data_IF_808237328811
#
_entry.id   IF_808237328811
#
_cell.length_a   1.000
_cell.length_b   1.000
_cell.length_c   1.000
_cell.angle_alpha   90.00
_cell.angle_beta   90.00
_cell.angle_gamma   90.00
#
_symmetry.space_group_name_H-M   'P 1'
#
loop_
_entity.id
_entity.type
_entity.pdbx_description
1 polymer ?
#
# COMPACT_ATOMS: atom_id res chain seq x y z
N UNK A 1 -6.29 7.08 4.82
CA UNK A 1 -5.11 7.93 5.98
C UNK A 1 -4.13 8.54 6.07
N UNK A 2 -4.24 9.74 5.62
CA UNK A 2 -3.09 10.91 6.10
C UNK A 2 -3.35 11.80 7.07
N UNK A 3 -2.84 11.85 8.02
CA UNK A 3 -2.92 13.39 8.63
C UNK A 3 -2.22 14.50 8.05
N UNK A 4 -2.43 15.24 7.83
CA UNK A 4 -1.66 16.78 7.48
C UNK A 4 -2.38 17.51 8.76
N UNK A 5 -1.07 17.26 9.84
CA UNK A 5 -1.21 18.33 10.78
C UNK A 5 -0.05 18.92 10.53
N UNK A 6 -0.76 19.86 10.17
CA UNK A 6 0.20 21.05 9.47
C UNK A 6 0.15 22.33 11.05
N UNK A 7 1.52 22.11 11.34
CA UNK A 7 2.32 22.79 12.19
C UNK A 7 2.34 24.12 12.06
N UNK A 8 2.22 24.94 13.05
CA UNK A 8 2.40 26.32 13.10
C UNK A 8 2.72 27.36 12.65
N UNK A 9 4.03 26.88 11.91
CA UNK A 9 4.64 27.56 10.70
C UNK A 9 3.59 27.03 9.20
N UNK A 10 3.23 26.34 9.28
CA UNK A 10 2.38 26.46 7.58
C UNK A 10 3.11 25.23 6.85
N UNK A 11 4.20 24.19 7.88
CA UNK A 11 4.95 23.21 7.26
C UNK A 11 4.33 21.68 7.71
N UNK A 12 4.48 21.29 5.87
CA UNK A 12 3.84 20.04 6.67
C UNK A 12 4.40 19.31 7.33
N UNK A 13 4.06 17.82 7.73
CA UNK A 13 4.81 17.35 9.12
C UNK A 13 5.60 16.24 8.57
N UNK A 14 6.90 16.08 9.37
CA UNK A 14 7.97 15.60 8.93
C UNK A 14 7.88 13.87 8.69
N UNK A 15 7.78 13.54 7.27
CA UNK A 15 7.24 12.55 7.43
C UNK A 15 9.02 11.48 8.08
N UNK A 16 8.33 9.63 8.41
CA UNK A 16 9.31 9.02 9.19
C UNK A 16 10.64 8.93 8.39
N UNK A 17 11.90 8.51 8.87
CA UNK A 17 12.55 8.37 8.90
C UNK A 17 13.26 7.25 8.02
N UNK A 18 12.23 6.25 7.94
CA UNK A 18 12.27 4.86 7.28
C UNK A 18 12.12 4.87 5.76
N UNK A 19 11.91 6.25 5.43
CA UNK A 19 11.80 6.55 4.03
C UNK A 19 12.48 7.81 3.61
N UNK A 20 13.74 7.31 3.15
CA UNK A 20 14.94 8.00 3.02
C UNK A 20 14.53 9.16 1.50
N UNK A 21 13.88 9.06 0.30
CA UNK A 21 13.23 9.54 -0.76
C UNK A 21 12.16 10.52 -0.30
N UNK A 22 11.05 10.36 0.39
CA UNK A 22 10.18 10.87 1.50
C UNK A 22 11.01 12.33 2.01
N UNK A 23 11.96 11.77 3.07
CA UNK A 23 12.26 12.82 3.75
C UNK A 23 13.36 13.77 2.59
N UNK A 24 14.25 13.36 1.80
CA UNK A 24 14.69 13.95 0.97
C UNK A 24 13.74 15.01 -0.16
N UNK A 25 12.56 14.20 -0.37
CA UNK A 25 11.58 15.53 -1.00
C UNK A 25 10.82 16.47 -0.24
N UNK A 26 11.21 16.33 1.10
CA UNK A 26 10.25 17.01 1.80
C UNK A 26 11.18 17.91 2.28
N UNK A 27 12.25 17.60 2.36
CA UNK A 27 13.84 18.95 2.87
C UNK A 27 13.98 20.08 1.40
N UNK A 28 13.67 19.24 0.37
CA UNK A 28 13.54 20.23 -0.87
C UNK A 28 12.77 20.98 -1.38
N UNK A 29 11.66 20.70 -0.52
CA UNK A 29 10.32 21.07 -0.20
C UNK A 29 10.49 22.65 0.72
N UNK A 30 10.45 22.12 1.78
CA UNK A 30 10.69 23.24 2.52
C UNK A 30 12.12 23.99 2.74
N UNK A 31 13.09 23.80 2.19
CA UNK A 31 14.65 24.70 2.28
C UNK A 31 14.31 25.96 1.64
N UNK A 32 13.78 26.22 0.25
CA UNK A 32 13.33 27.93 0.17
C UNK A 32 12.29 28.59 0.94
N UNK A 33 11.77 28.05 1.70
CA UNK A 33 10.96 28.77 2.32
C UNK A 33 11.63 29.04 4.17
N UNK A 34 12.72 28.24 4.42
CA UNK A 34 13.47 28.03 4.99
C UNK A 34 14.64 29.15 4.90
N UNK A 35 15.39 29.14 4.29
CA UNK A 35 16.46 30.20 3.38
C UNK A 35 15.61 31.52 3.29
N UNK A 36 14.29 31.42 2.63
CA UNK A 36 13.84 32.78 2.62
C UNK A 36 13.67 33.64 4.40
N UNK A 37 12.84 32.99 5.18
CA UNK A 37 12.85 33.13 6.29
C UNK A 37 14.09 33.67 6.97
N UNK A 38 15.38 33.08 7.14
CA UNK A 38 16.24 32.90 7.83
C UNK A 38 17.42 34.65 7.07
N UNK A 39 16.87 34.39 5.63
CA UNK A 39 17.18 36.16 5.02
C UNK A 39 16.15 37.05 5.46
N UNK A 40 15.16 36.64 5.65
CA UNK A 40 14.26 37.95 6.41
C UNK A 40 14.49 38.17 7.95
N UNK A 41 14.58 37.08 8.51
CA UNK A 41 14.75 36.79 10.06
C UNK A 41 16.81 38.20 10.13
N UNK A 42 18.00 37.37 9.14
CA UNK A 42 18.80 38.40 9.50
C UNK A 42 18.57 39.74 8.57
N UNK A 43 18.06 39.99 7.90
CA UNK A 43 18.14 41.16 7.52
C UNK A 43 16.69 42.08 8.37
N UNK A 44 15.94 41.74 8.89
CA UNK A 44 15.38 42.31 9.86
C UNK A 44 16.12 42.85 11.40
N UNK A 45 17.42 41.72 11.41
CA UNK A 45 17.88 41.93 12.72
C UNK A 45 19.33 42.67 12.54
N UNK A 46 19.79 42.98 10.75
CA UNK A 46 20.31 44.02 10.61
C UNK A 46 19.66 45.52 10.84
N UNK A 47 18.61 45.31 9.89
CA UNK A 47 18.31 46.81 10.07
C UNK A 47 17.64 47.10 11.52
N UNK A 48 17.19 46.75 12.42
CA UNK A 48 17.00 46.82 14.22
C UNK A 48 17.91 47.37 14.45
N UNK A 49 19.11 46.45 14.01
CA UNK A 49 20.80 47.22 14.68
C UNK A 49 20.87 48.32 13.99
N UNK A 50 20.68 48.71 12.35
CA UNK A 50 21.31 49.88 11.77
C UNK A 50 20.05 51.05 12.23
N UNK A 51 18.86 50.94 12.67
CA UNK A 51 17.78 52.10 13.32
C UNK A 51 18.48 52.11 14.86
N UNK A 52 18.95 51.21 15.64
CA UNK A 52 19.29 51.46 17.12
C UNK A 52 20.70 52.45 16.62
N UNK A 53 21.70 52.25 15.85
CA UNK A 53 22.84 53.30 15.46
C UNK A 53 22.64 54.58 15.27
N UNK A 54 21.42 54.65 14.01
CA UNK A 54 21.20 56.20 13.99
C UNK A 54 20.19 56.83 15.23
N UNK A 55 19.45 55.92 16.15
CA UNK A 55 19.08 56.71 16.93
C UNK A 55 19.95 57.27 17.89
N UNK A 56 20.78 56.01 18.46
CA UNK A 56 21.99 56.51 19.58
C UNK A 56 22.97 57.79 18.66
N UNK A 57 23.11 58.02 17.37
CA UNK A 57 23.41 59.41 16.51
C UNK A 57 22.72 60.70 16.78
N UNK A 58 21.02 60.23 16.99
CA UNK A 58 21.01 61.13 17.04
C UNK A 58 20.79 61.93 18.07
N UNK A 59 20.57 60.90 19.48
CA UNK A 59 20.94 61.33 20.83
C UNK A 59 22.08 61.81 21.05
N UNK A 60 23.34 61.56 20.67
CA UNK A 60 24.50 62.06 20.76
C UNK A 60 24.27 63.31 19.95
N UNK A 61 23.90 63.87 18.96
CA UNK A 61 23.61 65.05 18.13
C UNK A 61 22.99 66.10 19.27
N UNK A 62 21.84 65.29 19.64
CA UNK A 62 21.02 66.01 20.78
C UNK A 62 21.58 66.74 22.03
N UNK A 63 21.94 65.41 22.65
CA UNK A 63 22.87 66.15 24.03
C UNK A 63 24.21 67.38 23.44
N UNK A 64 24.81 66.83 22.66
CA UNK A 64 25.60 68.28 21.84
C UNK A 64 24.79 69.64 21.99
N UNK A 65 23.88 69.56 20.80
CA UNK A 65 22.90 70.63 21.01
C UNK A 65 22.75 71.09 22.51
N UNK A 66 22.05 70.05 22.77
CA UNK A 66 21.86 70.87 24.72
C UNK A 66 22.94 71.20 25.37
N UNK A 67 23.68 70.90 25.34
CA UNK A 67 25.10 71.27 26.11
C UNK A 67 25.56 72.32 25.52
N UNK A 68 25.38 72.59 24.62
CA UNK A 68 26.08 74.37 23.77
C UNK A 68 24.10 75.49 23.51
N UNK A 69 23.47 74.72 23.52
CA UNK A 69 22.38 75.87 24.16
C UNK A 69 22.08 76.26 25.43
N UNK A 70 22.72 75.38 26.34
CA UNK A 70 23.31 75.48 27.99
C UNK A 70 24.30 76.60 28.01
N UNK A 71 25.74 76.38 27.23
CA UNK A 71 26.58 76.97 27.19
C UNK A 71 26.39 78.80 26.88
N UNK A 72 25.63 79.02 25.68
CA UNK A 72 24.87 80.15 24.92
C UNK A 72 24.36 80.50 26.62
N UNK A 73 23.42 79.99 27.10
CA UNK A 73 22.09 80.72 28.37
C UNK A 73 23.27 81.61 29.35
N UNK A 74 24.28 80.65 29.73
CA UNK A 74 25.29 80.90 30.87
C UNK A 74 26.18 81.99 30.11
N UNK A 75 26.60 82.18 29.18
CA UNK A 75 27.44 83.11 28.64
C UNK A 75 25.85 84.46 28.41
N UNK A 76 24.91 84.63 27.96
CA UNK A 76 23.68 85.48 28.19
C UNK A 76 23.44 86.24 29.58
N UNK A 77 23.32 85.06 30.70
CA UNK A 77 22.98 85.30 31.65
C UNK A 77 24.76 86.09 32.12
N UNK A 78 25.96 85.83 32.13
CA UNK A 78 27.27 85.99 32.27
C UNK A 78 26.76 87.52 31.69
N UNK A 79 27.05 88.06 30.87
CA UNK A 79 26.57 89.38 30.39
C UNK A 79 25.51 90.28 31.08
N UNK A 80 24.40 89.64 30.63
CA UNK A 80 23.43 90.43 31.67
C UNK A 80 24.01 90.69 33.00
N UNK A 81 24.24 89.73 33.83
CA UNK A 81 24.81 90.23 34.99
C UNK A 81 26.29 91.43 34.98
N UNK A 82 27.28 91.33 34.12
CA UNK A 82 27.73 91.79 33.89
C UNK A 82 27.46 93.54 33.41
N UNK A 83 26.66 93.51 32.79
CA UNK A 83 26.28 94.63 32.24
C UNK A 83 25.33 95.38 33.50
N UNK A 84 24.60 94.73 34.55
CA UNK A 84 24.00 95.23 35.43
C UNK A 84 25.04 95.87 36.24
N UNK A 85 26.37 94.77 36.81
CA UNK A 85 27.57 95.26 37.42
C UNK A 85 27.99 96.65 37.00
N UNK A 86 28.16 96.74 35.84
CA UNK A 86 28.89 98.22 35.40
C UNK A 86 27.92 99.40 35.48
N UNK A 87 26.13 98.94 35.08
CA UNK A 87 25.33 99.94 35.61
C UNK A 87 25.33 100.37 37.51
N UNK A 88 25.04 99.65 38.01
CA UNK A 88 25.34 99.79 39.47
C UNK A 88 26.67 100.24 39.75
N UNK A 89 27.77 99.83 39.18
CA UNK A 89 29.13 100.63 39.71
C UNK A 89 29.17 102.36 39.38
N UNK A 90 28.12 102.47 37.98
CA UNK A 90 28.31 103.45 37.29
C UNK A 90 27.38 104.69 38.50
N UNK A 91 26.45 104.08 38.56
CA UNK A 91 25.66 104.75 39.88
C UNK A 91 26.04 104.62 40.87
N UNK A 92 26.37 104.14 41.36
CA UNK A 92 27.34 103.88 43.12
C UNK A 92 28.27 104.93 42.63
N UNK A 93 29.04 105.44 42.02
CA UNK A 93 29.81 106.67 41.72
C UNK A 93 29.69 107.49 41.25
N UNK A 94 28.17 107.32 41.06
CA UNK A 94 26.91 108.96 40.58
C UNK A 94 26.48 109.12 41.83
N UNK A 95 26.04 108.49 42.90
CA UNK A 95 25.38 108.62 44.16
C UNK A 95 26.01 108.31 45.59
N UNK A 96 27.37 107.94 45.35
CA UNK A 96 28.26 107.31 46.75
C UNK A 96 28.15 109.09 47.23
N UNK A 97 27.72 109.36 48.47
CA UNK A 97 27.41 110.13 49.58
C UNK A 97 28.90 110.05 49.99
N UNK A 98 30.46 110.45 49.55
CA UNK A 98 31.75 110.24 49.98
C UNK A 98 32.08 111.57 48.81
N UNK A 99 32.47 112.11 49.27
CA UNK A 99 33.91 113.82 48.97
C UNK A 99 33.33 114.67 47.43
N UNK A 100 32.95 115.24 47.27
CA UNK A 100 32.55 116.22 46.42
C UNK A 100 33.78 116.70 45.76
N UNK A 101 34.53 115.96 45.44
CA UNK A 101 35.79 116.19 44.39
C UNK A 101 35.89 115.33 42.80
N UNK A 102 35.11 115.01 42.47
CA UNK A 102 34.69 114.17 41.08
C UNK A 102 33.65 115.58 40.94
N UNK A 103 34.12 116.23 40.32
CA UNK A 103 33.34 117.36 39.31
C UNK A 103 33.11 116.76 37.95
N UNK A 104 31.62 115.96 38.28
CA UNK A 104 30.95 115.52 37.29
C UNK A 104 30.34 116.98 36.44
N UNK A 105 30.50 116.85 35.11
CA UNK A 105 29.96 117.82 34.46
C UNK A 105 28.77 118.10 34.88
N UNK A 106 28.32 118.96 35.06
CA UNK A 106 26.77 119.46 35.17
C UNK A 106 26.64 120.50 34.07
N UNK A 107 25.91 120.40 32.77
CA UNK A 107 25.71 120.93 32.07
C UNK A 107 23.86 121.83 32.57
N UNK A 108 23.78 121.85 33.26
CA UNK A 108 22.78 122.41 34.51
C UNK A 108 23.39 123.72 34.72
N UNK A 109 24.40 124.14 35.04
CA UNK A 109 24.94 125.29 35.85
C UNK A 109 26.31 126.09 34.75
N UNK A 110 26.10 126.29 33.75
CA UNK A 110 26.61 127.43 32.77
C UNK A 110 25.71 128.36 32.76
N UNK A 111 26.06 129.57 33.01
CA UNK A 111 25.43 130.46 33.40
C UNK A 111 26.51 131.95 32.84
N UNK A 112 27.39 131.57 32.46
CA UNK A 112 28.68 132.37 31.92
C UNK A 112 29.32 131.93 30.83
N UNK A 113 28.81 131.97 29.52
CA UNK A 113 29.63 131.13 28.27
C UNK A 113 28.63 131.63 27.39
N UNK A 114 28.51 133.33 27.26
CA UNK A 114 28.53 133.85 25.73
C UNK A 114 29.60 134.19 25.44
N UNK A 115 29.81 133.72 24.27
CA UNK A 115 30.68 133.95 23.27
C UNK A 115 31.88 132.48 23.48
N UNK A 116 31.45 131.13 22.92
CA UNK A 116 32.39 130.51 22.09
C UNK A 116 31.44 129.75 21.46
N UNK A 117 31.64 129.74 19.61
CA UNK A 117 30.73 129.22 19.11
C UNK A 117 31.06 127.20 19.49
N UNK A 118 30.47 127.18 20.40
CA UNK A 118 30.67 125.79 21.06
C UNK A 118 29.72 125.23 20.24
N UNK A 119 30.02 124.17 19.43
CA UNK A 119 29.09 123.38 18.50
C UNK A 119 29.09 122.35 19.39
N UNK A 120 28.63 122.26 20.16
CA UNK A 120 27.96 121.26 21.33
C UNK A 120 26.67 121.15 21.29
N UNK A 121 25.57 119.93 20.48
CA UNK A 121 24.26 120.49 20.29
C UNK A 121 23.81 120.45 21.67
N UNK A 122 22.75 121.65 22.01
CA UNK A 122 22.19 121.98 23.29
C UNK A 122 21.34 120.97 23.43
N UNK A 123 21.38 120.68 24.93
CA UNK A 123 20.84 119.18 25.85
C UNK A 123 19.41 119.21 25.10
N UNK A 124 18.50 120.37 24.84
CA UNK A 124 17.09 119.98 23.80
C UNK A 124 17.15 119.48 22.56
N UNK A 125 18.77 120.05 21.86
CA UNK A 125 18.97 119.02 20.74
C UNK A 125 18.97 117.51 20.84
N UNK A 126 19.76 117.18 21.66
CA UNK A 126 19.91 115.66 21.94
C UNK A 126 18.60 115.02 22.32
N UNK A 127 17.95 115.50 23.37
CA UNK A 127 16.77 115.07 24.14
C UNK A 127 15.66 114.87 22.17
N UNK A 128 15.81 115.71 21.83
CA UNK A 128 14.81 115.67 20.58
C UNK A 128 15.17 114.89 19.56
N UNK A 129 16.77 114.38 19.26
CA UNK A 129 17.43 113.68 18.37
C UNK A 129 16.92 111.74 18.74
N UNK A 130 17.33 111.87 20.38
CA UNK A 130 17.12 110.79 21.31
C UNK A 130 15.63 110.20 20.71
N UNK A 131 14.76 111.20 21.31
CA UNK A 131 13.04 111.54 20.85
C UNK A 131 12.66 110.49 19.51
N UNK A 132 13.29 111.57 18.46
CA UNK A 132 13.12 110.66 17.18
C UNK A 132 13.36 109.33 16.84
N UNK A 133 14.61 109.20 17.06
CA UNK A 133 15.23 108.04 17.31
C UNK A 133 14.36 106.86 18.41
N UNK A 134 13.84 106.81 19.16
CA UNK A 134 13.19 106.13 20.00
C UNK A 134 12.02 105.96 19.16
N UNK A 135 11.13 107.25 18.50
CA UNK A 135 10.15 106.98 18.10
C UNK A 135 10.08 106.72 16.71
N UNK A 136 11.52 106.24 15.80
CA UNK A 136 11.50 105.57 14.91
C UNK A 136 11.66 103.86 15.32
N UNK A 137 12.52 103.79 16.33
CA UNK A 137 12.36 102.19 16.68
C UNK A 137 11.32 101.78 17.07
N UNK A 138 10.49 102.85 18.36
CA UNK A 138 9.08 101.78 18.32
C UNK A 138 8.27 101.88 17.01
N UNK A 139 8.23 102.81 15.67
CA UNK A 139 7.91 102.60 14.71
C UNK A 139 8.08 100.58 14.01
N UNK A 140 9.47 101.01 14.10
CA UNK A 140 10.07 99.75 13.59
C UNK A 140 9.63 98.39 14.61
N UNK A 141 9.83 98.66 15.76
CA UNK A 141 9.35 97.48 16.64
C UNK A 141 7.82 97.58 16.32
N UNK A 142 7.08 98.17 15.83
CA UNK A 142 5.34 98.15 15.85
C UNK A 142 5.34 97.83 14.95
N UNK A 143 6.24 97.89 13.65
CA UNK A 143 5.84 97.12 12.25
C UNK A 143 6.38 95.45 12.30
N UNK A 144 7.46 95.39 12.82
CA UNK A 144 7.86 93.76 13.31
C UNK A 144 7.18 93.07 13.77
N UNK A 145 6.29 93.82 15.35
CA UNK A 145 5.32 92.67 15.74
C UNK A 145 3.77 92.81 14.77
N UNK A 146 3.65 93.63 14.20
CA UNK A 146 2.50 92.96 12.54
C UNK A 146 2.92 92.05 11.72
N UNK A 147 4.11 92.24 11.85
CA UNK A 147 4.67 91.33 10.94
C UNK A 147 4.80 89.58 11.41
N UNK A 148 5.09 89.69 13.25
CA UNK A 148 5.44 88.50 13.81
C UNK A 148 3.68 87.97 13.49
N UNK A 149 2.54 88.63 14.36
CA UNK A 149 1.21 88.60 14.19
C UNK A 149 0.69 88.32 12.56
N UNK A 150 1.05 88.16 11.47
CA UNK A 150 0.70 87.89 10.23
C UNK A 150 1.33 86.40 10.03
N UNK A 151 2.66 86.23 10.11
CA UNK A 151 3.47 84.90 10.45
C UNK A 151 2.53 84.35 11.35
N UNK A 152 2.13 84.53 12.53
CA UNK A 152 1.75 83.79 13.65
C UNK A 152 0.23 83.03 13.10
N UNK A 153 -0.67 84.42 12.58
CA UNK A 153 -1.80 84.25 11.77
C UNK A 153 -1.52 82.76 10.58
N UNK A 154 -0.79 82.68 9.93
CA UNK A 154 -0.45 81.71 8.70
C UNK A 154 0.03 80.44 9.32
N UNK A 155 0.90 80.38 10.19
CA UNK A 155 1.34 78.89 11.21
C UNK A 155 0.19 78.77 11.37
N UNK A 156 -0.85 79.04 12.44
CA UNK A 156 -2.17 78.46 12.67
C UNK A 156 -3.00 77.84 11.42
N UNK A 157 -2.86 78.62 10.13
CA UNK A 157 -3.46 78.24 8.94
C UNK A 157 -2.71 76.95 8.56
N UNK A 158 -1.73 77.19 8.42
CA UNK A 158 -1.25 75.72 8.15
C UNK A 158 -0.92 74.53 8.85
N UNK A 159 -1.21 75.04 10.28
CA UNK A 159 -1.51 73.77 10.98
C UNK A 159 -2.74 73.63 10.75
N UNK A 160 -3.94 74.07 11.11
CA UNK A 160 -4.77 73.73 10.50
C UNK A 160 -5.51 72.84 9.69
N UNK A 161 -4.56 73.49 8.29
CA UNK A 161 -4.56 72.70 6.86
C UNK A 161 -4.12 71.29 6.93
N UNK A 162 -3.01 71.29 8.16
CA UNK A 162 -2.12 70.13 7.87
C UNK A 162 -2.92 68.88 8.94
N UNK A 163 -3.72 69.62 10.09
CA UNK A 163 -4.95 68.36 10.67
C UNK A 163 -5.41 67.94 9.88
N UNK A 164 -6.23 68.68 9.34
CA UNK A 164 -7.41 68.57 8.35
C UNK A 164 -6.65 67.16 7.33
N UNK A 165 -5.97 67.38 6.72
CA UNK A 165 -5.27 66.29 5.63
C UNK A 165 -4.30 65.08 6.78
N UNK A 166 -4.07 65.25 7.96
CA UNK A 166 -3.81 64.03 8.70
C UNK A 166 -4.98 63.19 8.76
N UNK A 167 -6.14 64.01 9.55
CA UNK A 167 -7.74 63.58 9.51
C UNK A 167 -7.93 62.76 8.41
N UNK A 168 -8.16 63.01 7.22
CA UNK A 168 -8.28 62.57 5.60
C UNK A 168 -8.01 61.77 5.54
N UNK A 169 -6.58 61.27 5.88
CA UNK A 169 -5.32 60.40 5.27
C UNK A 169 -5.74 59.13 6.59
N UNK A 170 -5.83 59.34 8.02
CA UNK A 170 -6.13 58.66 8.64
C UNK A 170 -7.73 57.92 8.68
N UNK A 171 -8.45 59.23 7.87
CA UNK A 171 -9.96 58.09 8.03
C UNK A 171 -9.25 57.23 6.72
N UNK A 172 -8.85 57.29 5.58
CA UNK A 172 -8.42 56.40 4.15
C UNK A 172 -7.82 55.26 4.39
N UNK A 173 -7.05 55.40 5.38
CA UNK A 173 -6.32 54.07 5.99
C UNK A 173 -7.08 52.98 7.02
N UNK A 174 -8.26 53.99 8.09
CA UNK A 174 -9.56 53.05 8.63
C UNK A 174 -10.21 52.56 7.50
N UNK A 175 -10.46 53.19 6.62
CA UNK A 175 -11.74 52.36 5.40
C UNK A 175 -10.86 51.23 4.61
N UNK A 176 -9.53 51.53 4.29
CA UNK A 176 -8.49 50.39 3.96
C UNK A 176 -8.57 49.37 4.53
N UNK A 177 -8.12 49.20 5.52
CA UNK A 177 -8.01 48.35 6.56
C UNK A 177 -9.36 47.85 6.45
N UNK A 178 -10.55 48.46 7.26
CA UNK A 178 -11.46 47.85 7.03
C UNK A 178 -12.22 46.88 5.57
N UNK A 179 -11.73 47.20 4.95
CA UNK A 179 -12.37 46.33 3.07
C UNK A 179 -10.63 45.31 3.51
N UNK A 180 -10.04 45.74 3.57
CA UNK A 180 -9.32 44.36 4.08
C UNK A 180 -9.29 43.30 5.15
N UNK A 181 -10.53 43.74 6.24
CA UNK A 181 -10.96 42.79 7.17
C UNK A 181 -11.88 41.90 6.62
N UNK A 182 -12.58 42.98 5.88
CA UNK A 182 -13.89 41.96 4.67
C UNK A 182 -12.91 41.32 3.70
N UNK A 183 -12.03 40.86 3.31
CA UNK A 183 -11.61 40.47 2.05
C UNK A 183 -11.42 39.15 3.04
N UNK A 184 -10.20 39.29 4.01
CA UNK A 184 -9.54 38.29 5.23
C UNK A 184 -10.67 37.35 5.49
N UNK A 185 -11.93 38.00 5.90
CA UNK A 185 -13.01 37.25 6.58
C UNK A 185 -14.15 36.16 4.97
N UNK A 186 -13.86 37.28 3.85
CA UNK A 186 -14.24 36.65 3.24
C UNK A 186 -13.70 34.88 2.64
N UNK A 187 -12.27 35.56 2.42
CA UNK A 187 -11.27 34.30 1.96
C UNK A 187 -11.59 33.14 3.40
N UNK A 188 -11.67 33.49 4.13
CA UNK A 188 -11.47 32.34 5.45
C UNK A 188 -12.79 31.77 5.69
N UNK A 189 -13.69 32.52 5.06
CA UNK A 189 -15.27 31.75 4.86
C UNK A 189 -15.39 30.46 3.63
N UNK A 190 -14.53 31.24 2.96
CA UNK A 190 -14.36 29.84 1.42
C UNK A 190 -13.61 29.06 1.93
N UNK A 191 -12.30 29.16 2.62
CA UNK A 191 -11.62 28.37 2.56
C UNK A 191 -12.08 27.17 4.06
N UNK A 192 -12.94 27.53 4.75
CA UNK A 192 -13.54 27.24 5.68
C UNK A 192 -14.55 25.84 4.58
N UNK A 193 -15.04 26.38 3.91
CA UNK A 193 -16.01 25.71 2.92
C UNK A 193 -15.60 24.89 1.99
N UNK A 194 -14.37 25.14 1.27
CA UNK A 194 -13.55 24.21 1.02
C UNK A 194 -13.16 22.96 2.06
N UNK A 195 -12.44 23.10 2.58
CA UNK A 195 -12.01 22.26 3.69
C UNK A 195 -13.42 21.53 4.07
N UNK A 196 -14.69 22.11 4.28
CA UNK A 196 -15.73 21.33 4.70
C UNK A 196 -16.09 20.15 3.52
N UNK A 197 -15.99 20.54 2.46
CA UNK A 197 -16.33 19.98 1.02
C UNK A 197 -15.53 18.78 1.02
N UNK A 198 -14.19 19.25 0.96
CA UNK A 198 -13.37 17.95 0.87
C UNK A 198 -13.12 16.69 2.08
N UNK A 199 -13.25 17.06 3.08
CA UNK A 199 -14.06 16.40 4.19
C UNK A 199 -15.32 15.46 3.93
N UNK A 200 -16.24 15.73 3.47
CA UNK A 200 -17.21 15.25 2.40
C UNK A 200 -16.90 14.22 1.37
N UNK A 201 -15.94 15.06 0.53
CA UNK A 201 -15.42 13.82 -0.44
C UNK A 201 -14.48 13.11 0.27
N UNK A 202 -13.75 13.04 0.91
CA UNK A 202 -13.14 12.03 1.55
C UNK A 202 -13.56 11.00 1.99
N UNK A 203 -15.06 11.50 2.99
CA UNK A 203 -15.46 10.72 3.28
C UNK A 203 -16.54 9.34 2.50
N UNK A 204 -17.55 10.33 1.59
CA UNK A 204 -17.97 9.35 0.46
C UNK A 204 -16.52 8.28 -0.55
N UNK A 205 -15.74 8.38 -0.49
CA UNK A 205 -14.21 7.93 -1.13
C UNK A 205 -14.03 6.84 -0.10
N UNK A 206 -14.25 7.13 1.11
CA UNK A 206 -13.67 6.18 1.77
C UNK A 206 -15.15 4.61 2.33
N UNK A 207 -15.98 5.27 1.77
CA UNK A 207 -17.23 4.24 1.11
C UNK A 207 -17.29 4.05 0.45
N UNK A 208 -16.88 4.33 -1.21
CA UNK A 208 -16.98 3.87 -2.46
C UNK A 208 -15.74 2.92 -2.18
N UNK A 209 -14.13 2.94 -1.85
CA UNK A 209 -13.02 2.02 -1.54
C UNK A 209 -13.96 0.93 -0.82
N UNK A 210 -14.88 1.12 0.57
CA UNK A 210 -14.71 -0.28 1.26
C UNK A 210 -16.12 -0.72 0.43
N UNK A 211 -17.13 -0.29 -0.45
CA UNK A 211 -17.92 -1.09 -1.47
C UNK A 211 -17.02 -1.82 -2.57
N UNK A 212 -16.42 -1.58 -2.56
CA UNK A 212 -15.47 -1.77 -4.01
C UNK A 212 -14.52 -2.51 -3.42
N UNK A 213 -13.81 -2.89 -2.34
CA UNK A 213 -13.32 -3.93 -0.93
C UNK A 213 -14.21 -4.95 -1.21
N UNK A 214 -15.17 -4.67 -0.97
CA UNK A 214 -16.50 -6.17 -1.09
C UNK A 214 -17.00 -6.86 -2.10
N UNK A 215 -16.83 -5.70 -3.39
CA UNK A 215 -16.70 -6.63 -4.64
C UNK A 215 -15.74 -7.15 -4.85
N UNK A 216 -15.00 -6.52 -4.80
CA UNK A 216 -13.31 -7.56 -5.22
C UNK A 216 -13.35 -8.73 -4.07
N UNK A 217 -14.20 -8.78 -2.65
CA UNK A 217 -13.90 -10.13 -2.29
C UNK A 217 -15.03 -11.13 -2.80
N UNK A 218 -16.31 -10.64 -3.26
CA UNK A 218 -17.16 -11.44 -3.97
C UNK A 218 -16.74 -12.10 -4.86
N UNK A 219 -15.76 -11.28 -6.18
CA UNK A 219 -15.22 -11.84 -7.23
C UNK A 219 -14.23 -12.93 -6.96
N UNK A 220 -13.53 -12.66 -5.99
CA UNK A 220 -12.39 -13.62 -5.65
C UNK A 220 -12.86 -15.23 -5.12
N UNK A 221 -14.04 -15.01 -4.19
CA UNK A 221 -14.91 -16.29 -3.93
C UNK A 221 -15.16 -16.16 -4.86
N UNK A 222 -16.01 -16.40 -6.09
CA UNK A 222 -16.41 -16.26 -7.37
C UNK A 222 -15.38 -17.18 -8.24
N UNK A 223 -14.07 -16.80 -8.33
CA UNK A 223 -13.09 -17.31 -8.42
C UNK A 223 -12.76 -18.38 -7.97
N UNK A 224 -13.10 -18.55 -6.99
CA UNK A 224 -12.41 -19.67 -6.15
C UNK A 224 -13.33 -21.14 -6.23
N UNK A 225 -14.56 -20.39 -6.81
CA UNK A 225 -16.13 -21.14 -6.60
C UNK A 225 -15.80 -21.80 -8.14
N UNK A 226 -15.41 -20.95 -9.16
CA UNK A 226 -15.24 -21.58 -10.71
C UNK A 226 -14.02 -22.32 -10.80
N UNK A 227 -13.12 -22.23 -9.86
CA UNK A 227 -11.49 -23.20 -9.96
C UNK A 227 -12.28 -24.32 -9.39
N UNK A 228 -12.70 -24.61 -8.17
CA UNK A 228 -13.50 -25.65 -7.45
C UNK A 228 -14.37 -26.69 -8.41
N UNK A 229 -14.63 -25.55 -9.67
CA UNK A 229 -15.93 -26.72 -10.57
C UNK A 229 -15.61 -27.25 -11.55
N UNK A 230 -14.26 -26.08 -11.96
CA UNK A 230 -13.17 -26.82 -12.89
C UNK A 230 -12.71 -28.14 -12.71
N UNK A 231 -12.12 -28.06 -11.14
CA UNK A 231 -11.71 -29.24 -11.07
C UNK A 231 -12.24 -30.44 -10.43
N UNK A 232 -13.45 -30.01 -10.57
CA UNK A 232 -14.57 -31.07 -10.42
C UNK A 232 -14.78 -31.89 -12.16
N UNK A 233 -15.08 -30.56 -12.74
CA UNK A 233 -15.30 -31.16 -14.08
C UNK A 233 -14.27 -31.86 -15.02
N UNK A 234 -13.12 -32.05 -14.57
CA UNK A 234 -11.89 -32.67 -15.20
C UNK A 234 -11.81 -34.12 -14.42
N UNK A 235 -12.25 -33.80 -13.29
CA UNK A 235 -12.33 -35.33 -12.31
C UNK A 235 -13.28 -36.09 -13.14
N UNK A 236 -14.14 -35.36 -13.00
CA UNK A 236 -15.54 -36.37 -13.57
C UNK A 236 -15.19 -36.83 -15.03
N UNK A 237 -14.82 -36.07 -15.88
CA UNK A 237 -13.96 -36.36 -17.15
C UNK A 237 -12.64 -37.67 -17.32
N UNK A 238 -11.95 -37.62 -16.55
CA UNK A 238 -11.28 -38.46 -15.90
C UNK A 238 -11.70 -39.56 -15.60
N UNK A 239 -12.80 -39.78 -14.68
CA UNK A 239 -13.71 -41.01 -14.82
C UNK A 239 -14.26 -41.12 -15.52
N UNK A 240 -14.88 -40.75 -16.76
CA UNK A 240 -16.13 -40.89 -17.68
C UNK A 240 -14.90 -41.39 -18.79
N UNK A 241 -13.40 -41.09 -18.82
CA UNK A 241 -12.47 -41.78 -19.88
C UNK A 241 -11.97 -43.12 -19.20
N UNK A 242 -12.06 -43.43 -17.93
CA UNK A 242 -11.90 -44.65 -17.49
C UNK A 242 -12.83 -45.46 -18.00
N UNK A 243 -14.12 -45.16 -17.55
CA UNK A 243 -15.52 -45.75 -18.05
C UNK A 243 -15.59 -46.27 -19.10
N UNK A 244 -15.19 -45.28 -19.90
CA UNK A 244 -15.35 -45.71 -21.55
C UNK A 244 -14.37 -46.73 -22.27
N UNK A 245 -12.99 -46.73 -21.05
CA UNK A 245 -12.15 -47.64 -21.77
C UNK A 245 -12.48 -48.97 -21.24
N UNK A 246 -12.94 -48.81 -19.74
CA UNK A 246 -13.90 -49.95 -19.25
C UNK A 246 -14.99 -50.66 -20.68
N UNK A 247 -15.73 -50.06 -20.78
CA UNK A 247 -17.29 -50.15 -21.99
C UNK A 247 -16.10 -50.51 -22.94
N UNK A 248 -15.20 -50.15 -23.63
CA UNK A 248 -14.63 -50.72 -24.82
C UNK A 248 -13.61 -52.02 -24.48
N UNK A 249 -13.45 -52.48 -23.51
CA UNK A 249 -12.66 -53.73 -23.20
C UNK A 249 -13.85 -54.77 -22.68
N UNK A 250 -15.31 -54.29 -21.82
CA UNK A 250 -16.40 -55.15 -21.86
C UNK A 250 -16.76 -55.39 -23.72
N UNK A 251 -16.66 -54.98 -24.34
CA UNK A 251 -17.20 -55.00 -25.72
C UNK A 251 -16.59 -55.74 -26.28
N UNK A 252 -15.17 -55.91 -26.23
CA UNK A 252 -14.05 -56.50 -27.08
C UNK A 252 -14.13 -58.31 -26.10
N UNK A 253 -14.68 -58.27 -24.76
CA UNK A 253 -14.60 -59.53 -24.32
C UNK A 253 -16.13 -60.68 -24.93
N UNK A 254 -17.35 -59.53 -24.80
CA UNK A 254 -18.05 -59.90 -25.39
C UNK A 254 -17.90 -60.11 -26.78
N UNK A 255 -17.63 -59.69 -28.21
CA UNK A 255 -16.95 -59.99 -29.12
C UNK A 255 -16.59 -61.65 -29.21
N UNK A 256 -15.17 -61.48 -28.20
CA UNK A 256 -14.39 -62.58 -28.33
C UNK A 256 -15.43 -63.86 -27.77
N UNK A 257 -16.03 -63.94 -26.37
CA UNK A 257 -17.29 -64.77 -25.97
C UNK A 257 -18.04 -65.08 -26.70
N UNK A 258 -18.26 -64.03 -27.67
CA UNK A 258 -19.65 -64.34 -29.14
C UNK A 258 -19.16 -65.17 -29.98
N UNK A 259 -17.74 -65.09 -30.58
CA UNK A 259 -16.53 -65.70 -31.18
C UNK A 259 -16.61 -67.11 -30.88
N UNK A 260 -16.27 -67.86 -29.62
CA UNK A 260 -15.93 -69.25 -28.59
C UNK A 260 -16.99 -69.46 -28.99
N UNK A 261 -18.47 -68.75 -28.51
CA UNK A 261 -19.68 -69.71 -28.32
C UNK A 261 -20.16 -69.91 -30.11
N UNK A 262 -19.77 -69.58 -30.76
CA UNK A 262 -20.24 -69.64 -32.43
C UNK A 262 -19.45 -70.69 -32.70
N UNK A 263 -17.50 -70.88 -32.55
CA UNK A 263 -17.09 -72.03 -32.61
C UNK A 263 -17.56 -72.86 -31.74
N UNK A 264 -18.06 -73.28 -30.16
CA UNK A 264 -18.43 -74.05 -30.15
C UNK A 264 -19.90 -74.44 -30.00
N UNK A 265 -20.78 -73.29 -31.06
CA UNK A 265 -22.04 -74.18 -31.52
C UNK A 265 -21.19 -74.99 -32.87
N UNK A 266 -20.52 -74.44 -34.03
CA UNK A 266 -20.00 -75.08 -34.79
C UNK A 266 -19.84 -76.64 -34.24
N UNK A 267 -18.88 -76.55 -33.80
CA UNK A 267 -18.29 -78.00 -32.81
C UNK A 267 -19.39 -78.84 -32.37
N UNK A 268 -20.36 -78.29 -31.32
CA UNK A 268 -21.52 -79.04 -31.10
C UNK A 268 -22.65 -79.62 -32.37
N UNK A 269 -22.68 -78.98 -33.59
CA UNK A 269 -23.26 -78.84 -34.89
C UNK A 269 -22.49 -80.16 -35.61
N UNK A 270 -21.11 -80.17 -35.74
CA UNK A 270 -20.26 -80.86 -36.55
C UNK A 270 -20.68 -82.71 -35.05
N UNK A 271 -20.57 -82.31 -33.87
CA UNK A 271 -20.85 -83.61 -33.47
C UNK A 271 -22.13 -83.94 -33.58
N UNK A 272 -23.24 -83.01 -33.56
CA UNK A 272 -24.84 -83.47 -34.15
C UNK A 272 -24.81 -83.72 -35.18
N UNK A 273 -24.11 -84.25 -36.28
CA UNK A 273 -24.29 -84.67 -37.54
C UNK A 273 -24.99 -85.68 -37.55
N UNK A 274 -26.38 -85.78 -38.53
CA UNK A 274 -26.98 -86.65 -39.00
C UNK A 274 -26.41 -87.63 -39.70
N UNK A 275 -26.25 -88.98 -39.13
CA UNK A 275 -25.37 -89.89 -39.59
C UNK A 275 -24.65 -90.49 -38.27
N UNK A 276 -24.24 -89.99 -37.36
CA UNK A 276 -23.55 -90.41 -36.13
C UNK A 276 -24.22 -90.64 -35.42
N UNK A 277 -25.67 -90.29 -35.53
CA UNK A 277 -26.69 -90.86 -34.05
C UNK A 277 -27.12 -92.66 -34.66
N UNK A 278 -27.74 -92.49 -35.99
CA UNK A 278 -27.54 -93.95 -36.99
C UNK A 278 -26.22 -94.79 -37.41
N UNK A 279 -25.41 -93.99 -36.98
CA UNK A 279 -23.82 -95.01 -36.73
C UNK A 279 -23.65 -95.55 -35.52
N UNK A 280 -24.22 -94.91 -34.88
CA UNK A 280 -24.17 -95.35 -33.08
C UNK A 280 -25.30 -96.54 -33.41
N UNK A 281 -26.47 -96.09 -33.86
CA UNK A 281 -27.53 -97.07 -33.75
C UNK A 281 -27.15 -98.65 -34.77
N UNK A 282 -26.89 -98.02 -35.84
CA UNK A 282 -26.32 -99.48 -36.53
C UNK A 282 -25.31 -100.33 -36.14
N UNK A 283 -24.72 -99.86 -35.41
CA UNK A 283 -23.13 -100.39 -34.07
C UNK A 283 -23.64 -100.95 -33.03
N UNK A 284 -24.64 -100.59 -32.68
CA UNK A 284 -25.53 -100.52 -31.47
C UNK A 284 -26.10 -102.12 -32.04
N UNK A 285 -26.93 -102.00 -33.26
CA UNK A 285 -27.84 -103.28 -33.79
C UNK A 285 -26.55 -104.19 -34.05
N UNK A 286 -25.17 -104.20 -34.82
CA UNK A 286 -24.38 -104.82 -35.23
C UNK A 286 -23.64 -105.70 -33.52
N UNK A 287 -23.78 -104.87 -32.54
CA UNK A 287 -23.34 -105.36 -31.57
C UNK A 287 -24.15 -106.32 -30.61
N UNK A 288 -25.84 -106.06 -31.03
CA UNK A 288 -26.73 -106.39 -30.15
C UNK A 288 -26.57 -108.08 -31.31
N UNK A 289 -26.70 -108.13 -32.62
CA UNK A 289 -26.50 -109.51 -33.57
C UNK A 289 -25.53 -110.42 -33.03
N UNK A 290 -24.08 -109.53 -32.84
CA UNK A 290 -23.13 -110.35 -32.24
C UNK A 290 -23.38 -110.94 -31.10
N UNK A 291 -23.86 -110.30 -30.19
CA UNK A 291 -24.28 -110.80 -28.61
C UNK A 291 -25.28 -111.87 -28.90
N UNK A 292 -26.50 -111.52 -29.48
CA UNK A 292 -27.39 -112.94 -29.87
C UNK A 292 -26.69 -114.01 -31.18
N UNK A 293 -25.64 -113.86 -31.81
CA UNK A 293 -25.37 -114.86 -32.44
C UNK A 293 -24.31 -115.67 -31.60
N UNK A 294 -23.36 -114.83 -30.78
CA UNK A 294 -22.87 -115.57 -29.65
C UNK A 294 -23.41 -116.31 -28.42
N UNK A 295 -24.48 -116.05 -28.08
CA UNK A 295 -25.54 -116.96 -27.16
C UNK A 295 -26.33 -117.69 -27.98
N UNK A 296 -26.42 -117.55 -28.73
CA UNK A 296 -27.09 -118.75 -29.83
C UNK A 296 -26.10 -119.73 -29.92
N UNK A 297 -24.52 -119.56 -30.40
CA UNK A 297 -23.90 -120.28 -30.21
C UNK A 297 -23.30 -121.35 -29.19
N UNK A 298 -23.24 -120.41 -27.85
CA UNK A 298 -22.92 -121.00 -26.57
C UNK A 298 -23.96 -122.17 -26.19
N UNK A 299 -25.73 -121.67 -26.61
CA UNK A 299 -26.66 -122.27 -26.57
C UNK A 299 -26.74 -123.55 -27.21
N UNK A 300 -26.62 -123.34 -28.56
CA UNK A 300 -26.04 -124.89 -29.30
C UNK A 300 -25.51 -125.80 -29.06
N UNK A 301 -23.85 -125.09 -28.64
CA UNK A 301 -22.96 -125.87 -27.61
C UNK A 301 -23.28 -126.60 -26.30
N UNK A 302 -23.91 -125.61 -25.36
CA UNK A 302 -24.42 -126.17 -23.78
C UNK A 302 -25.70 -127.10 -24.47
N UNK A 303 -26.53 -127.08 -25.29
CA UNK A 303 -27.49 -127.93 -25.23
C UNK A 303 -27.06 -129.44 -26.25
N UNK A 304 -25.93 -129.21 -26.60
CA UNK A 304 -25.38 -130.47 -27.23
C UNK A 304 -24.54 -131.31 -26.45
N UNK A 305 -24.10 -130.19 -25.14
CA UNK A 305 -23.11 -131.37 -24.43
C UNK A 305 -24.18 -131.76 -23.47
N UNK A 306 -25.54 -130.45 -23.05
CA UNK A 306 -26.16 -131.58 -22.49
C UNK A 306 -26.75 -133.14 -23.06
N UNK A 307 -27.23 -132.64 -23.95
CA UNK A 307 -27.15 -134.16 -25.17
C UNK A 307 -26.46 -135.17 -25.07
N UNK A 308 -25.09 -135.01 -25.40
CA UNK A 308 -23.98 -136.01 -24.49
C UNK A 308 -23.88 -136.22 -22.82
N UNK A 309 -24.14 -135.68 -21.97
CA UNK A 309 -24.48 -135.99 -20.85
C UNK A 309 -25.54 -136.49 -20.38
N UNK A 310 -26.73 -136.03 -21.53
CA UNK A 310 -27.79 -137.32 -21.10
C UNK A 310 -27.61 -138.78 -21.97
N UNK A 311 -27.19 -138.37 -22.98
CA UNK A 311 -26.61 -139.71 -23.76
C UNK A 311 -25.71 -141.09 -22.48
N UNK A 312 -24.61 -140.55 -21.91
CA UNK A 312 -24.25 -140.60 -21.44
C UNK A 312 -24.64 -141.24 -19.54
N UNK A 313 -25.62 -140.52 -19.42
CA UNK A 313 -26.07 -140.85 -18.19
C UNK A 313 -27.59 -142.41 -18.92
N UNK A 314 -28.15 -141.67 -19.61
CA UNK A 314 -28.76 -142.80 -20.50
C UNK A 314 -28.21 -144.73 -20.76
N UNK A 315 -26.68 -144.05 -21.02
CA UNK A 315 -25.70 -145.55 -21.39
C UNK A 315 -25.47 -146.40 -19.41
N UNK A 316 -25.39 -145.19 -18.75
CA UNK A 316 -25.14 -145.32 -17.82
C UNK A 316 -26.25 -145.88 -16.93
N UNK A 317 -27.48 -145.47 -17.42
CA UNK A 317 -28.90 -146.21 -16.88
C UNK A 317 -28.96 -147.39 -17.70
N UNK A 318 -28.39 -147.19 -18.49
CA UNK A 318 -28.38 -148.65 -19.02
C UNK A 318 -27.81 -150.19 -19.08
N UNK A 319 -26.67 -149.58 -18.00
CA UNK A 319 -25.38 -150.29 -17.68
C UNK A 319 -25.79 -150.66 -15.90
N UNK A 320 -26.64 -149.60 -15.41
CA UNK A 320 -27.43 -150.24 -13.81
C UNK A 320 -27.91 -151.17 -14.25
N UNK A 321 -29.63 -150.92 -15.20
CA UNK A 321 -30.30 -151.79 -15.47
C UNK A 321 -29.63 -153.36 -15.84
N UNK A 322 -28.61 -153.08 -16.34
CA UNK A 322 -27.84 -154.39 -16.80
C UNK A 322 -27.09 -155.05 -15.27
N UNK A 323 -26.38 -154.41 -14.57
CA UNK A 323 -25.66 -154.70 -13.60
C UNK A 323 -26.68 -155.35 -12.68
N UNK A 324 -28.07 -154.61 -12.42
CA UNK A 324 -29.33 -155.00 -11.63
C UNK A 324 -30.15 -156.30 -12.38
N UNK A 325 -30.06 -156.87 -13.50
CA UNK A 325 -30.78 -157.49 -14.06
C UNK A 325 -29.17 -159.18 -13.88
N UNK A 326 -27.82 -159.04 -13.62
CA UNK A 326 -27.35 -159.33 -13.22
C UNK A 326 -27.00 -159.71 -11.58
N UNK A 327 -27.36 -159.00 -11.04
CA UNK A 327 -27.49 -159.35 -9.25
C UNK A 327 -28.79 -160.18 -9.24
N UNK A 328 -29.52 -160.14 -10.11
CA UNK A 328 -30.64 -160.84 -9.83
C UNK A 328 -30.71 -162.66 -10.18
N UNK A 329 -29.32 -162.86 -10.70
CA UNK A 329 -29.86 -164.50 -11.64
C UNK A 329 -28.63 -165.02 -10.33
N UNK A 330 -27.94 -164.75 -9.13
CA UNK A 330 -27.64 -165.29 -8.15
C UNK A 330 -27.96 -165.18 -6.37
N UNK A 331 -28.93 -166.34 -6.19
CA UNK A 331 -29.94 -166.36 -5.11
C UNK A 331 -29.47 -167.19 -4.15
N UNK A 332 -29.43 -166.95 -2.85
CA UNK A 332 -30.05 -168.08 -1.92
C UNK A 332 -30.70 -166.98 -1.19
N UNK A 333 -32.51 -167.85 -0.36
CA UNK A 333 -32.70 -167.79 0.51
C UNK A 333 -31.93 -167.54 2.08
N UNK A 334 -32.41 -166.26 2.88
CA UNK A 334 -33.63 -166.79 3.71
C UNK A 334 -33.68 -165.46 4.64
N UNK A 335 -35.01 -164.91 5.23
CA UNK A 335 -35.66 -164.89 6.65
C UNK A 335 -35.28 -163.21 7.29
N UNK A 336 -36.55 -162.64 7.60
CA UNK A 336 -36.36 -161.54 9.13
C UNK A 336 -35.17 -160.84 9.73
N UNK A 337 -36.19 -159.39 9.72
CA UNK A 337 -37.13 -159.36 10.56
C UNK A 337 -37.35 -157.66 10.46
N UNK A 338 -38.48 -157.44 9.71
CA UNK A 338 -38.85 -156.24 10.60
C UNK A 338 -38.37 -154.54 10.88
N UNK A 339 -39.62 -154.06 10.67
CA UNK A 339 -40.29 -152.81 11.40
C UNK A 339 -40.45 -151.22 10.12
N UNK A 340 -40.71 -151.11 9.72
CA UNK A 340 -41.71 -149.83 10.39
C UNK A 340 -40.81 -148.60 10.97
N UNK A 341 -40.95 -147.62 10.52
CA UNK A 341 -41.82 -146.73 11.24
C UNK A 341 -41.41 -145.23 11.09
N UNK A 342 -42.46 -144.51 10.69
CA UNK A 342 -42.42 -143.10 11.28
C UNK A 342 -42.11 -141.69 10.32
N UNK A 343 -42.67 -140.74 9.86
CA UNK A 343 -42.28 -139.93 9.99
C UNK A 343 -41.99 -138.63 8.63
N UNK A 344 -43.11 -138.51 8.03
CA UNK A 344 -43.30 -136.96 7.60
C UNK A 344 -42.86 -136.27 8.52
N UNK A 345 -42.97 -135.17 8.53
CA UNK A 345 -43.67 -134.06 7.25
C UNK A 345 -42.73 -132.96 7.02
N UNK A 346 -43.19 -132.01 5.91
CA UNK A 346 -43.80 -130.95 5.94
C UNK A 346 -42.96 -129.55 5.52
N UNK A 347 -42.77 -129.44 4.07
CA UNK A 347 -43.16 -127.52 4.46
C UNK A 347 -42.06 -127.08 4.79
N UNK A 348 -42.22 -125.58 3.99
CA UNK A 348 -41.94 -124.34 4.12
C UNK A 348 -40.50 -123.79 4.31
N UNK A 349 -40.13 -122.89 3.31
CA UNK A 349 -39.71 -121.58 3.37
C UNK A 349 -38.69 -120.84 3.95
N UNK A 350 -38.26 -120.01 3.15
CA UNK A 350 -38.08 -118.49 3.56
C UNK A 350 -36.87 -117.80 4.65
N UNK A 351 -36.29 -117.30 3.33
CA UNK A 351 -35.61 -116.03 3.22
C UNK A 351 -34.16 -115.58 4.33
N UNK A 352 -33.78 -114.46 3.72
CA UNK A 352 -32.84 -113.81 5.29
C UNK A 352 -31.58 -114.51 4.73
N UNK A 353 -30.55 -113.31 4.37
CA UNK A 353 -30.24 -111.98 4.81
C UNK A 353 -28.59 -110.92 4.76
N UNK A 354 -28.90 -109.89 4.47
CA UNK A 354 -27.88 -108.54 5.13
C UNK A 354 -26.96 -108.35 4.70
N UNK A 355 -27.27 -106.74 4.61
CA UNK A 355 -26.42 -105.66 5.12
C UNK A 355 -25.46 -104.84 4.73
N UNK A 356 -25.82 -103.18 4.43
CA UNK A 356 -24.76 -102.14 4.16
C UNK A 356 -25.68 -101.52 3.54
N UNK A 357 -26.22 -100.21 4.09
CA UNK A 357 -26.48 -99.34 5.04
C UNK A 357 -25.25 -98.00 5.27
N UNK A 358 -26.08 -96.89 5.15
CA UNK A 358 -25.55 -95.78 5.53
C UNK A 358 -25.26 -94.44 4.02
N UNK A 359 -25.77 -93.33 4.04
CA UNK A 359 -26.20 -92.16 4.78
C UNK A 359 -25.53 -90.75 4.60
N UNK A 360 -26.68 -89.96 4.26
CA UNK A 360 -26.77 -88.51 4.83
C UNK A 360 -25.89 -87.39 3.66
N UNK A 361 -26.33 -86.78 3.49
CA UNK A 361 -26.50 -85.09 3.59
C UNK A 361 -25.57 -84.49 4.14
N UNK A 362 -25.28 -83.78 3.50
CA UNK A 362 -25.42 -81.71 3.88
C UNK A 362 -24.85 -81.23 2.93
N UNK A 363 -25.31 -79.89 1.96
CA UNK A 363 -26.14 -78.76 2.74
C UNK A 363 -25.03 -77.89 2.45
N UNK A 364 -25.65 -76.71 1.71
CA UNK A 364 -25.68 -75.24 1.81
C UNK A 364 -24.69 -74.36 1.71
N UNK A 365 -24.17 -73.76 0.70
CA UNK A 365 -24.74 -72.32 0.20
C UNK A 365 -23.56 -71.18 1.06
N UNK A 366 -23.02 -70.68 0.04
CA UNK A 366 -23.16 -69.33 -0.27
C UNK A 366 -21.79 -68.21 0.26
N UNK A 367 -21.96 -67.10 -0.57
CA UNK A 367 -21.48 -66.35 -0.71
C UNK A 367 -20.34 -65.49 -0.31
N UNK A 368 -19.71 -64.88 -1.24
CA UNK A 368 -18.90 -63.37 -1.52
C UNK A 368 -18.06 -63.08 -0.44
N UNK A 369 -17.56 -61.96 -0.78
CA UNK A 369 -16.31 -60.97 -0.62
C UNK A 369 -16.60 -59.81 0.21
N UNK A 370 -15.50 -59.14 0.71
CA UNK A 370 -15.06 -57.84 0.35
C UNK A 370 -13.57 -57.27 1.09
N UNK A 371 -13.33 -57.12 -0.12
CA UNK A 371 -12.10 -55.60 -0.23
C UNK A 371 -12.34 -54.90 0.98
N UNK A 372 -11.25 -53.08 1.00
CA UNK A 372 -10.38 -53.45 1.13
C UNK A 372 -9.07 -52.27 1.96
N UNK A 373 -8.12 -51.67 1.44
CA UNK A 373 -7.25 -50.34 1.81
C UNK A 373 -7.06 -50.51 3.48
N UNK A 374 -5.55 -49.60 3.24
CA UNK A 374 -5.26 -48.42 4.02
C UNK A 374 -4.05 -48.08 4.18
N UNK A 375 -3.59 -46.49 3.80
CA UNK A 375 -2.40 -45.74 3.97
C UNK A 375 -1.33 -45.88 5.22
N UNK A 376 -0.59 -45.40 4.57
CA UNK A 376 0.30 -43.98 5.34
C UNK A 376 1.90 -44.14 5.15
N UNK A 377 2.14 -43.08 4.39
CA UNK A 377 2.86 -41.51 5.46
C UNK A 377 4.37 -41.67 5.25
N UNK A 378 5.45 -40.37 4.98
CA UNK A 378 6.18 -39.87 5.53
C UNK A 378 7.50 -40.52 4.81
N UNK A 379 8.68 -39.67 4.46
CA UNK A 379 9.03 -37.78 4.73
C UNK A 379 10.34 -37.73 4.26
N UNK A 380 9.87 -36.11 3.79
CA UNK A 380 11.94 -35.34 3.56
C UNK A 380 12.67 -35.38 2.95
N UNK A 381 12.39 -34.45 1.61
CA UNK A 381 13.54 -33.83 1.29
C UNK A 381 14.94 -33.41 2.11
N UNK A 382 16.23 -33.20 1.60
CA UNK A 382 17.01 -31.70 2.02
C UNK A 382 17.15 -30.86 1.02
N UNK A 383 17.00 -29.63 1.47
CA UNK A 383 16.82 -28.23 0.80
C UNK A 383 18.64 -28.28 0.65
N UNK A 384 19.19 -27.39 -0.93
CA UNK A 384 20.22 -27.05 -1.05
C UNK A 384 20.11 -25.51 -1.16
N UNK A 385 21.56 -24.58 -1.29
CA UNK A 385 21.90 -23.15 -0.87
C UNK A 385 22.63 -22.59 -1.24
N UNK A 386 22.78 -21.34 -2.12
CA UNK A 386 23.63 -20.67 -2.43
C UNK A 386 23.49 -19.19 -2.57
N UNK A 387 24.16 -18.27 -2.31
CA UNK A 387 25.47 -17.89 -1.71
C UNK A 387 25.98 -17.01 -2.73
N UNK A 388 25.82 -15.40 -2.55
CA UNK A 388 26.68 -14.33 -3.16
C UNK A 388 27.67 -14.34 -4.43
N UNK A 389 28.48 -12.80 -4.83
CA UNK A 389 28.29 -11.08 -3.40
C UNK A 389 28.15 -10.26 -4.50
N UNK A 390 28.64 -9.22 -3.85
CA UNK A 390 29.13 -7.71 -4.23
C UNK A 390 29.52 -7.04 -5.15
N UNK A 391 29.08 -5.77 -5.02
CA UNK A 391 30.36 -5.10 -5.00
C UNK A 391 30.02 -3.19 -4.93
N UNK A 392 30.44 -2.43 -4.13
CA UNK A 392 30.98 -0.98 -4.81
C UNK A 392 29.78 0.56 -4.23
N UNK A 393 30.54 1.35 -3.83
CA UNK A 393 31.09 2.01 -2.75
C UNK A 393 30.85 3.63 -2.06
N UNK A 394 31.05 3.71 -1.01
CA UNK A 394 30.82 5.02 -0.37
C UNK A 394 32.15 5.36 -0.53
N UNK A 395 32.27 6.96 -1.01
CA UNK A 395 32.84 7.94 -1.18
C UNK A 395 32.75 8.97 0.17
N UNK A 396 33.79 8.62 0.99
CA UNK A 396 34.25 9.75 2.27
C UNK A 396 35.44 10.48 1.86
N UNK A 397 35.58 12.02 2.01
CA UNK A 397 36.89 12.89 1.66
C UNK A 397 37.36 13.06 3.17
N UNK A 398 38.95 12.12 2.73
CA UNK A 398 39.69 12.20 3.57
C UNK A 398 40.25 14.15 3.82
N UNK A 399 40.57 14.75 5.03
CA UNK A 399 40.80 15.75 5.12
C UNK A 399 42.52 15.17 5.87
N UNK A 400 43.35 15.37 5.21
CA UNK A 400 44.60 16.00 5.64
C UNK A 400 45.76 17.24 5.08
N UNK A 401 46.19 17.76 5.81
CA UNK A 401 47.81 18.64 5.87
C UNK A 401 47.56 20.10 5.21
N UNK A 402 47.91 20.57 6.87
CA UNK A 402 48.22 21.90 7.40
C UNK A 402 49.05 22.41 6.20
N UNK A 403 49.52 23.79 5.41
CA UNK A 403 50.64 24.55 6.09
C UNK A 403 49.82 25.93 5.76
N UNK A 404 50.65 26.67 6.48
CA UNK A 404 50.69 28.40 6.33
C UNK A 404 48.98 29.48 5.64
N UNK A 405 49.00 30.07 6.97
CA UNK A 405 47.16 30.83 7.17
C UNK A 405 47.59 32.34 6.83
N UNK A 406 48.23 32.14 5.53
CA UNK A 406 47.09 33.57 4.95
C UNK A 406 46.48 32.99 3.45
N UNK A 407 45.41 32.63 3.85
CA UNK A 407 43.72 32.46 3.05
C UNK A 407 43.87 33.87 1.57
N UNK A 408 44.53 32.82 0.53
CA UNK A 408 44.65 33.82 -0.98
C UNK A 408 42.97 34.39 -1.27
N UNK A 409 42.90 35.49 -0.72
CA UNK A 409 41.59 35.92 -1.01
C UNK A 409 41.50 36.43 -2.17
N UNK A 410 42.57 36.85 -2.86
CA UNK A 410 42.71 36.91 -4.37
C UNK A 410 41.84 35.83 -5.36
N UNK A 411 42.64 34.86 -4.82
CA UNK A 411 42.45 32.80 -5.20
C UNK A 411 40.81 32.84 -5.11
N UNK A 412 40.23 33.40 -3.93
CA UNK A 412 39.20 32.86 -3.87
C UNK A 412 37.81 33.72 -4.51
N UNK A 413 38.06 35.17 -4.10
CA UNK A 413 37.34 36.22 -4.90
C UNK A 413 37.32 35.78 -6.75
N UNK A 414 38.59 35.43 -7.13
CA UNK A 414 38.39 34.79 -8.52
C UNK A 414 37.95 33.85 -8.53
N UNK A 415 37.39 32.92 -7.74
CA UNK A 415 37.38 31.04 -8.16
C UNK A 415 35.41 31.98 -7.71
N UNK A 416 35.27 32.66 -6.62
CA UNK A 416 33.95 33.37 -6.68
C UNK A 416 33.22 33.73 -7.81
N UNK A 417 33.69 34.33 -8.29
CA UNK A 417 33.98 35.62 -9.34
C UNK A 417 33.56 34.45 -10.65
N UNK A 418 34.33 33.58 -11.09
CA UNK A 418 34.24 32.19 -11.93
C UNK A 418 32.74 31.92 -11.54
N UNK A 419 32.44 31.15 -10.28
CA UNK A 419 31.10 30.66 -9.71
C UNK A 419 30.22 31.48 -10.31
N UNK A 420 29.98 32.65 -9.72
CA UNK A 420 29.10 33.46 -10.37
C UNK A 420 28.48 33.76 -11.92
N UNK A 421 29.92 33.98 -12.34
CA UNK A 421 29.55 33.48 -13.65
C UNK A 421 29.28 32.41 -14.36
N UNK A 422 29.10 31.24 -14.19
CA UNK A 422 29.13 29.89 -14.47
C UNK A 422 27.43 29.97 -13.67
N UNK A 423 27.43 30.16 -12.94
CA UNK A 423 25.95 30.27 -12.25
C UNK A 423 25.18 31.10 -13.30
N UNK A 424 25.21 32.15 -13.63
CA UNK A 424 24.89 33.38 -14.44
C UNK A 424 24.33 32.65 -15.95
N UNK A 425 25.41 32.12 -16.54
CA UNK A 425 25.68 31.12 -17.52
C UNK A 425 24.23 30.05 -17.27
N UNK A 426 24.34 29.21 -16.28
CA UNK A 426 23.21 28.43 -16.07
C UNK A 426 21.94 29.06 -16.25
N UNK A 427 21.59 29.93 -15.47
CA UNK A 427 20.49 30.34 -15.87
C UNK A 427 19.64 31.29 -16.61
N UNK A 428 20.43 31.98 -17.37
CA UNK A 428 20.18 32.18 -19.03
C UNK A 428 20.22 30.84 -20.32
N UNK A 429 21.22 29.65 -19.59
CA UNK A 429 20.63 28.63 -20.66
C UNK A 429 19.39 27.39 -20.08
N UNK A 430 19.01 28.01 -18.55
CA UNK A 430 17.43 27.72 -17.99
C UNK A 430 16.50 28.35 -18.63
N UNK A 431 16.49 29.77 -18.37
CA UNK A 431 15.49 30.78 -19.08
C UNK A 431 15.63 30.66 -20.71
N UNK A 432 16.41 30.46 -21.64
CA UNK A 432 16.33 30.21 -23.13
C UNK A 432 15.64 28.53 -23.27
N UNK A 433 15.82 27.59 -22.02
CA UNK A 433 15.33 26.40 -22.64
C UNK A 433 13.64 26.73 -21.98
N UNK A 434 13.30 27.03 -20.87
CA UNK A 434 11.87 27.37 -20.55
C UNK A 434 11.24 28.41 -21.29
N UNK A 435 11.29 29.55 -22.07
CA UNK A 435 10.99 29.75 -23.15
C UNK A 435 10.67 28.87 -24.46
N UNK A 436 11.66 27.89 -24.66
CA UNK A 436 11.05 26.87 -25.77
C UNK A 436 10.54 26.11 -25.46
N UNK A 437 10.06 25.55 -24.22
CA UNK A 437 9.12 25.14 -23.76
C UNK A 437 7.64 25.75 -23.59
N UNK A 438 7.56 27.07 -22.96
CA UNK A 438 6.52 27.48 -23.27
C UNK A 438 5.92 28.18 -24.73
N UNK A 439 6.49 27.80 -25.85
CA UNK A 439 6.54 28.47 -27.02
C UNK A 439 6.14 26.98 -27.41
N UNK A 440 6.41 25.83 -27.18
CA UNK A 440 5.84 24.31 -27.42
C UNK A 440 4.41 24.20 -26.88
N UNK A 441 4.31 24.64 -25.62
CA UNK A 441 3.26 24.69 -24.55
C UNK A 441 1.99 25.38 -25.12
N UNK A 442 2.57 26.39 -25.79
CA UNK A 442 1.45 27.06 -26.61
C UNK A 442 1.36 26.91 -27.70
N UNK A 443 1.95 25.95 -28.43
CA UNK A 443 1.66 25.13 -29.57
C UNK A 443 0.62 24.02 -29.69
N UNK A 444 0.66 23.84 -28.33
CA UNK A 444 -0.01 22.29 -28.16
C UNK A 444 -1.37 22.86 -27.45
N UNK A 445 -1.56 23.90 -26.77
CA UNK A 445 -2.73 24.88 -26.37
C UNK A 445 -3.27 25.19 -27.50
N UNK A 446 -2.46 25.87 -28.76
CA UNK A 446 -3.52 26.11 -29.73
C UNK A 446 -4.12 24.75 -30.75
N UNK A 447 -3.12 23.85 -30.80
CA UNK A 447 -3.66 22.92 -31.30
C UNK A 447 -5.04 21.71 -30.62
N UNK A 448 -4.72 22.13 -29.10
CA UNK A 448 -6.22 21.25 -28.62
C UNK A 448 -7.20 22.44 -28.56
N UNK A 449 -7.24 23.86 -28.26
CA UNK A 449 -8.26 24.35 -28.72
C UNK A 449 -8.70 24.64 -30.33
N UNK A 450 -7.76 24.20 -30.91
CA UNK A 450 -8.86 23.90 -32.22
C UNK A 450 -9.42 22.11 -32.88
N UNK A 451 -8.78 21.40 -31.96
CA UNK A 451 -9.97 20.32 -31.88
C UNK A 451 -11.42 20.09 -30.60
N UNK A 452 -11.18 21.15 -29.80
CA UNK A 452 -12.46 21.79 -28.62
C UNK A 452 -13.53 23.03 -29.51
N UNK A 453 -13.40 23.63 -30.53
CA UNK A 453 -13.62 24.56 -31.47
C UNK A 453 -14.88 24.04 -31.70
N UNK A 454 -16.25 24.02 -31.67
CA UNK A 454 -17.47 23.50 -32.34
C UNK A 454 -17.10 23.67 -33.94
N UNK A 455 -17.37 23.34 -34.63
CA UNK A 455 -17.95 23.23 -36.22
C UNK A 455 -19.27 23.61 -36.07
#
# INVERSE_FOLDING_TARGET
>A
MQHQDTTAFGLAAVPPSSDPHRLLSYVLSIMPQYTSMELSSTHFRLYNQHLRRELDQVRQSLEFMQERAHDEEEKRMFVEKYASEVVKERNELLHHKGKKTHKLWHNCCRKHASYDLDVTPSITSLRGEKLTEMTLQLKQNVQALHEKDRLLQTAQHVAHTKQIELDAHMSSCRKERDHLHEYIAQISGLHTAQERQLYEAQSQLAVEVQANEKSHREIDDLHQRLDELEALVENQRNELAEKDCQVDQLKQLVKNAAAVERQLQEECRRLAQPGRDAEIEALQSQVEALQTADVQQLTRKYTKHIQLLQDQLDKQSRTIDRLEQELHHFRPMTLDDMTDSHNAPSLASSWHDSFGTMSRRSSIAADLPPDPSVLLHESHEPSRSSSTPNDSECFHPTTDSSDDGRIDRDGILKQLQLLVEESDRRRKAEEAQARLDQDVLGHVRRRVQAFTAPS
#
